data_IF_772900254263
#
_entry.id   IF_772900254263
#
_cell.length_a   1.000
_cell.length_b   1.000
_cell.length_c   1.000
_cell.angle_alpha   90.00
_cell.angle_beta   90.00
_cell.angle_gamma   90.00
#
_symmetry.space_group_name_H-M   'P 1'
#
loop_
_entity.id
_entity.type
_entity.pdbx_description
1 polymer ?
#
# COMPACT_ATOMS: atom_id res chain seq x y z
N UNK A 1 7.79 16.31 -3.26
CA UNK A 1 8.99 16.34 -3.23
C UNK A 1 10.27 17.24 -3.29
N UNK A 2 9.94 17.94 -4.37
CA UNK A 2 11.40 18.65 -5.09
C UNK A 2 11.69 19.47 -3.81
N UNK A 3 11.33 20.43 -3.31
CA UNK A 3 11.70 21.45 -1.82
C UNK A 3 12.20 20.61 -0.95
N UNK A 4 11.99 19.62 -0.77
CA UNK A 4 12.46 18.37 0.24
C UNK A 4 13.68 18.08 -0.38
N UNK A 5 13.52 17.43 -1.53
CA UNK A 5 15.08 17.03 -2.25
C UNK A 5 15.65 17.74 -2.27
N UNK A 6 15.70 18.95 -2.38
CA UNK A 6 16.61 19.96 -2.76
C UNK A 6 17.36 20.40 -1.92
N UNK A 7 16.55 20.61 -0.93
CA UNK A 7 16.70 21.30 0.74
C UNK A 7 17.98 20.29 1.41
N UNK A 8 17.43 19.04 1.02
CA UNK A 8 17.84 18.33 2.56
C UNK A 8 18.55 16.59 1.30
N UNK A 9 18.80 16.93 0.16
CA UNK A 9 19.07 15.27 -0.42
C UNK A 9 20.91 15.09 0.30
N UNK A 10 21.43 15.93 0.46
CA UNK A 10 22.75 15.20 1.49
C UNK A 10 22.38 15.03 2.70
N UNK A 11 21.08 14.92 3.29
CA UNK A 11 21.13 14.38 4.79
C UNK A 11 19.99 13.18 4.23
N UNK A 12 18.80 13.18 3.53
CA UNK A 12 18.30 12.22 2.80
C UNK A 12 18.98 10.89 2.27
N UNK A 13 18.52 9.60 2.51
CA UNK A 13 18.76 8.27 2.10
C UNK A 13 17.43 8.38 1.17
N UNK A 14 16.12 8.62 1.20
CA UNK A 14 15.09 8.13 0.46
C UNK A 14 14.28 8.85 1.03
N UNK A 15 12.90 9.18 -0.01
CA UNK A 15 11.61 9.31 0.38
C UNK A 15 10.63 7.96 0.44
N UNK A 16 9.46 7.87 1.60
CA UNK A 16 8.93 7.13 1.40
C UNK A 16 7.42 7.81 1.23
N UNK A 17 6.61 7.30 0.43
CA UNK A 17 5.12 7.39 -0.19
C UNK A 17 4.40 6.98 1.34
N UNK A 18 3.84 7.50 1.93
CA UNK A 18 2.47 7.16 2.69
C UNK A 18 1.23 7.59 1.91
N UNK A 19 0.31 6.65 2.03
CA UNK A 19 -1.21 7.11 1.85
C UNK A 19 -1.28 7.38 0.72
N UNK A 20 -0.01 7.14 -0.25
CA UNK A 20 -0.54 7.74 -1.87
C UNK A 20 -1.75 6.61 -2.59
N UNK A 21 -2.62 6.90 -2.80
CA UNK A 21 -3.62 6.66 -3.17
C UNK A 21 -5.22 7.47 -3.43
N UNK A 22 -6.17 6.81 -3.95
CA UNK A 22 -7.52 7.52 -3.67
C UNK A 22 -8.28 7.47 -2.40
N UNK A 23 -9.41 8.03 -2.18
CA UNK A 23 -10.25 7.67 -1.70
C UNK A 23 -10.43 5.96 -0.69
N UNK A 24 -10.97 5.69 0.29
CA UNK A 24 -11.82 4.59 0.61
C UNK A 24 -12.13 3.67 -0.95
N UNK A 25 -11.64 2.74 -1.32
CA UNK A 25 -12.17 1.79 -2.82
C UNK A 25 -14.08 1.25 -1.96
N UNK A 26 -14.16 0.60 -1.05
CA UNK A 26 -15.05 0.33 -0.31
C UNK A 26 -16.15 1.27 -0.48
N UNK A 27 -15.96 2.51 -0.01
CA UNK A 27 -16.99 3.32 0.15
C UNK A 27 -17.01 4.19 -1.02
N UNK A 28 -15.68 4.42 -2.31
CA UNK A 28 -15.85 5.01 -3.25
C UNK A 28 -16.57 4.00 -4.72
N UNK A 29 -17.07 2.90 -4.61
CA UNK A 29 -17.93 2.12 -4.95
C UNK A 29 -19.59 2.66 -4.71
N UNK A 30 -19.48 3.28 -3.47
CA UNK A 30 -21.14 3.41 -3.39
C UNK A 30 -21.48 4.96 -3.27
N UNK A 31 -20.21 5.55 -3.63
CA UNK A 31 -19.95 7.43 -3.45
C UNK A 31 -19.05 7.48 -4.26
N UNK A 32 -19.24 7.40 -5.36
CA UNK A 32 -18.01 7.98 -6.68
C UNK A 32 -17.85 9.39 -6.49
N UNK A 33 -16.58 9.83 -6.58
CA UNK A 33 -15.98 11.05 -6.60
C UNK A 33 -16.66 12.12 -7.40
N UNK A 34 -17.13 13.09 -6.99
CA UNK A 34 -18.38 14.20 -7.47
C UNK A 34 -17.79 15.49 -8.11
N UNK A 35 -16.43 15.42 -8.06
CA UNK A 35 -15.24 16.56 -8.38
C UNK A 35 -15.67 17.04 -9.97
N UNK A 36 -14.87 18.23 -10.11
CA UNK A 36 -15.33 18.82 -11.68
C UNK A 36 -14.54 17.64 -12.37
N UNK A 37 -13.30 17.03 -12.21
CA UNK A 37 -12.99 16.70 -13.06
C UNK A 37 -13.21 15.01 -13.04
N UNK A 38 -13.48 14.53 -12.03
CA UNK A 38 -14.47 13.32 -12.46
C UNK A 38 -15.69 13.68 -12.97
N UNK A 39 -16.67 14.33 -12.59
CA UNK A 39 -17.69 14.51 -13.79
C UNK A 39 -17.20 14.73 -15.14
N UNK A 40 -16.39 15.81 -15.41
CA UNK A 40 -16.10 16.15 -17.04
C UNK A 40 -15.37 14.34 -17.60
N UNK A 41 -14.63 13.60 -16.61
CA UNK A 41 -14.15 12.52 -17.03
C UNK A 41 -15.41 11.66 -17.88
N UNK A 42 -16.28 11.28 -16.73
CA UNK A 42 -17.53 10.65 -16.98
C UNK A 42 -18.32 11.25 -17.93
N UNK A 43 -18.74 12.66 -18.14
CA UNK A 43 -19.61 13.21 -19.43
C UNK A 43 -19.11 12.88 -20.71
N UNK A 44 -17.50 12.60 -20.17
CA UNK A 44 -16.95 12.74 -22.03
C UNK A 44 -17.04 10.90 -22.65
N UNK A 45 -17.13 10.04 -21.53
CA UNK A 45 -17.19 8.59 -21.93
C UNK A 45 -18.14 7.93 -21.89
N UNK A 46 -19.18 8.24 -20.79
CA UNK A 46 -20.43 7.96 -20.74
C UNK A 46 -21.68 8.64 -20.61
N UNK A 47 -21.02 9.64 -21.13
CA UNK A 47 -22.52 10.60 -21.20
C UNK A 47 -23.38 11.14 -20.00
N UNK A 48 -22.63 10.86 -18.69
CA UNK A 48 -23.58 11.33 -17.50
C UNK A 48 -22.25 11.77 -16.50
N UNK A 49 -22.82 12.91 -15.50
CA UNK A 49 -21.79 12.95 -14.47
C UNK A 49 -21.32 12.09 -13.12
N UNK A 50 -22.67 11.88 -12.88
CA UNK A 50 -22.92 11.02 -11.84
C UNK A 50 -23.82 10.02 -11.81
N UNK A 51 -22.65 8.54 -11.58
CA UNK A 51 -23.34 6.94 -12.20
C UNK A 51 -24.37 6.37 -10.81
N UNK A 52 -25.33 5.93 -11.39
CA UNK A 52 -26.77 5.19 -10.88
C UNK A 52 -26.19 4.06 -10.56
N UNK A 53 -26.50 3.58 -9.27
CA UNK A 53 -25.65 1.86 -8.62
C UNK A 53 -25.71 0.68 -9.69
N UNK A 54 -26.78 1.11 -10.95
CA UNK A 54 -26.80 -0.02 -11.76
C UNK A 54 -25.34 -0.18 -12.86
N UNK A 55 -24.96 1.52 -13.45
CA UNK A 55 -24.45 1.93 -14.22
C UNK A 55 -23.01 1.43 -13.48
N UNK A 56 -22.51 2.03 -11.89
CA UNK A 56 -21.76 1.33 -11.04
C UNK A 56 -21.22 -0.21 -10.91
N UNK A 57 -22.35 -1.06 -11.55
CA UNK A 57 -22.14 -2.33 -11.34
C UNK A 57 -21.86 -2.62 -12.88
N UNK A 58 -21.63 -2.11 -14.09
CA UNK A 58 -21.51 -2.36 -15.18
C UNK A 58 -20.17 -2.75 -15.56
N UNK A 59 -19.30 -3.58 -15.82
CA UNK A 59 -18.48 -4.05 -15.89
C UNK A 59 -17.49 -3.44 -16.69
N UNK A 60 -17.62 -2.57 -17.84
CA UNK A 60 -16.93 -1.92 -18.84
C UNK A 60 -16.74 -0.28 -18.37
N UNK A 61 -17.58 -0.02 -17.52
CA UNK A 61 -17.80 0.88 -17.28
C UNK A 61 -16.79 1.15 -15.65
N UNK A 62 -16.57 0.01 -15.01
CA UNK A 62 -15.84 -0.08 -13.67
C UNK A 62 -14.31 -0.07 -13.94
N UNK A 63 -14.20 -1.09 -15.59
CA UNK A 63 -12.79 -0.94 -15.76
C UNK A 63 -12.27 0.08 -16.45
N UNK A 64 -13.05 1.20 -16.63
CA UNK A 64 -12.60 2.76 -17.70
C UNK A 64 -11.98 3.49 -15.87
N UNK A 65 -13.39 3.16 -15.24
CA UNK A 65 -13.15 4.19 -14.21
C UNK A 65 -11.88 3.77 -13.34
N UNK A 66 -11.70 2.88 -13.11
CA UNK A 66 -10.20 2.03 -12.52
C UNK A 66 -9.12 2.20 -13.24
N UNK A 67 -9.10 2.06 -14.25
CA UNK A 67 -8.32 2.46 -15.24
C UNK A 67 -7.77 3.98 -15.17
N UNK A 68 -8.66 5.07 -15.13
CA UNK A 68 -8.31 6.31 -14.42
C UNK A 68 -7.76 6.46 -13.34
N UNK A 69 -8.19 5.73 -12.33
CA UNK A 69 -7.97 6.15 -10.90
C UNK A 69 -6.27 5.86 -10.94
N UNK A 70 -5.88 4.88 -11.51
CA UNK A 70 -4.62 4.13 -11.55
C UNK A 70 -4.07 4.94 -11.78
N UNK A 71 -4.01 5.48 -13.41
CA UNK A 71 -3.64 6.27 -13.79
C UNK A 71 -3.03 7.95 -13.37
N UNK A 72 -3.77 8.22 -12.58
CA UNK A 72 -3.91 9.57 -12.08
C UNK A 72 -2.91 9.53 -10.96
N UNK A 73 -2.97 8.53 -9.99
CA UNK A 73 -2.04 8.19 -9.22
C UNK A 73 -0.71 7.81 -9.10
N UNK A 74 -0.66 7.30 -10.53
CA UNK A 74 0.45 6.43 -11.31
C UNK A 74 1.02 7.60 -11.76
N UNK A 75 0.38 8.59 -12.26
CA UNK A 75 1.23 10.14 -12.78
C UNK A 75 1.95 10.63 -11.54
N UNK A 76 1.04 10.85 -10.18
CA UNK A 76 1.79 11.37 -9.22
C UNK A 76 3.06 10.40 -8.49
N UNK A 77 2.85 9.21 -8.42
CA UNK A 77 4.07 8.41 -8.03
C UNK A 77 5.24 9.05 -9.24
N UNK A 78 5.20 8.53 -10.56
CA UNK A 78 6.07 9.17 -11.75
C UNK A 78 6.64 10.30 -11.50
N UNK A 79 6.00 11.65 -11.07
CA UNK A 79 6.54 12.84 -11.14
C UNK A 79 7.40 13.12 -9.13
N UNK A 80 6.73 12.00 -8.44
CA UNK A 80 7.68 11.76 -7.19
C UNK A 80 9.19 11.24 -8.21
N UNK A 81 9.31 10.00 -8.65
CA UNK A 81 10.15 9.15 -8.96
C UNK A 81 10.79 10.49 -9.90
N UNK A 82 10.69 11.16 -10.73
CA UNK A 82 11.46 12.02 -11.45
C UNK A 82 12.26 12.90 -10.73
N UNK A 83 11.40 13.03 -9.35
CA UNK A 83 12.28 14.37 -8.69
C UNK A 83 13.48 13.48 -7.75
N UNK A 84 12.84 12.53 -6.95
CA UNK A 84 14.01 11.18 -6.03
C UNK A 84 14.82 11.48 -7.00
N UNK A 85 14.73 10.32 -8.37
CA UNK A 85 16.05 10.44 -9.31
C UNK A 85 17.04 11.36 -9.54
N UNK A 86 16.33 12.60 -9.70
CA UNK A 86 17.49 14.02 -10.14
C UNK A 86 18.48 13.86 -8.77
N UNK A 87 17.88 13.73 -7.60
CA UNK A 87 18.58 14.18 -6.33
C UNK A 87 19.43 12.45 -6.03
N UNK A 88 19.38 11.78 -6.72
CA UNK A 88 20.12 10.59 -6.22
C UNK A 88 19.00 9.56 -5.07
N UNK A 89 17.85 10.34 -4.74
CA UNK A 89 17.09 9.80 -3.33
C UNK A 89 16.41 8.09 -3.46
N UNK A 90 16.38 7.41 -2.66
CA UNK A 90 15.61 6.58 -2.91
C UNK A 90 13.98 6.48 -2.78
N UNK A 91 12.84 5.74 -3.43
CA UNK A 91 11.59 6.01 -3.60
C UNK A 91 10.98 4.76 -3.14
N UNK A 92 10.28 4.79 -2.36
CA UNK A 92 9.81 3.54 -1.06
C UNK A 92 8.23 4.08 -1.23
N UNK A 93 7.25 3.12 -0.83
CA UNK A 93 5.61 3.28 -0.73
C UNK A 93 5.65 2.00 0.40
N UNK A 94 4.70 3.11 1.24
CA UNK A 94 3.51 1.87 2.07
C UNK A 94 2.34 1.36 1.55
N UNK A 95 2.49 -0.08 1.11
CA UNK A 95 1.25 -0.29 0.12
C UNK A 95 0.53 -0.97 0.97
N UNK A 96 -0.48 -1.42 0.57
CA UNK A 96 -2.10 -1.88 0.88
C UNK A 96 -1.33 -3.50 0.88
N UNK A 97 -1.81 -3.88 1.71
CA UNK A 97 -1.49 -5.37 2.14
C UNK A 97 -2.30 -6.30 0.98
N UNK A 98 -3.15 -6.28 0.97
CA UNK A 98 -4.33 -6.40 0.29
C UNK A 98 -4.47 -5.71 -1.45
N UNK A 99 -3.31 -6.70 -2.46
CA UNK A 99 -3.48 -5.76 -4.04
C UNK A 99 -4.74 -6.28 -4.62
N UNK A 100 -5.47 -7.56 -5.04
CA UNK A 100 -6.75 -7.94 -5.90
C UNK A 100 -7.89 -7.89 -4.92
N UNK A 101 -7.36 -9.00 -3.66
CA UNK A 101 -8.58 -9.45 -2.56
C UNK A 101 -7.96 -9.66 -1.60
N UNK A 102 -8.75 -9.62 -0.41
CA UNK A 102 -8.26 -10.54 0.30
C UNK A 102 -10.42 -11.48 0.73
N UNK A 103 -10.34 -12.52 1.18
CA UNK A 103 -11.30 -13.24 2.15
C UNK A 103 -12.02 -12.36 2.91
N UNK A 104 -11.44 -11.43 3.51
CA UNK A 104 -11.63 -11.28 4.83
C UNK A 104 -12.02 -9.73 4.94
N UNK A 105 -12.18 -9.17 3.72
CA UNK A 105 -12.42 -7.28 3.11
C UNK A 105 -13.60 -7.58 3.55
N UNK A 106 -14.78 -8.06 4.11
CA UNK A 106 -15.77 -7.49 4.20
C UNK A 106 -16.55 -7.83 5.75
N UNK A 107 -15.22 -8.21 6.40
CA UNK A 107 -15.83 -8.79 7.61
C UNK A 107 -14.72 -7.75 8.70
N UNK A 108 -15.57 -6.83 9.69
CA UNK A 108 -15.33 -5.94 10.55
C UNK A 108 -14.07 -6.91 11.27
N UNK A 109 -12.78 -5.77 11.58
CA UNK A 109 -12.87 -4.38 11.34
C UNK A 109 -12.65 -3.78 10.17
N UNK A 110 -12.54 -4.63 9.14
CA UNK A 110 -12.09 -4.22 7.41
C UNK A 110 -13.01 -3.49 6.95
N UNK A 111 -14.25 -2.88 7.92
CA UNK A 111 -14.48 -1.33 7.25
C UNK A 111 -13.55 -0.52 6.91
N UNK A 112 -12.69 -0.64 5.62
CA UNK A 112 -11.89 0.39 5.49
C UNK A 112 -10.28 -0.11 4.56
N UNK A 113 -10.20 -1.34 4.27
CA UNK A 113 -8.95 -1.76 3.54
C UNK A 113 -9.46 -2.28 2.35
N UNK A 114 -9.70 -1.72 1.23
CA UNK A 114 -10.06 -1.79 0.16
C UNK A 114 -8.79 -2.35 -1.03
N UNK A 115 -8.93 -3.19 -1.50
CA UNK A 115 -7.98 -4.13 -3.05
C UNK A 115 -6.98 -2.67 -3.04
N UNK A 116 -5.54 -2.81 -3.19
CA UNK A 116 -4.80 -1.76 -3.82
C UNK A 116 -4.86 -0.95 -4.84
N UNK A 117 -5.14 -1.96 -5.68
CA UNK A 117 -5.70 -1.82 -7.35
C UNK A 117 -7.39 -0.83 -6.83
N UNK A 118 -7.93 -1.09 -6.41
CA UNK A 118 -9.45 0.09 -6.32
C UNK A 118 -9.25 0.70 -5.65
N UNK A 119 -7.96 1.00 -4.82
CA UNK A 119 -7.90 2.52 -4.13
C UNK A 119 -6.93 3.52 -5.25
N UNK A 120 -6.16 2.67 -6.76
CA UNK A 120 -4.82 2.92 -7.63
C UNK A 120 -4.00 2.79 -7.15
N UNK A 121 -3.71 2.00 -6.09
CA UNK A 121 -1.83 2.00 -5.61
C UNK A 121 -1.99 0.71 -6.44
N UNK A 122 -1.87 0.56 -7.51
CA UNK A 122 -0.77 -0.80 -8.29
C UNK A 122 0.80 -0.99 -8.08
N UNK A 123 0.91 -0.83 -6.91
CA UNK A 123 2.15 -1.02 -6.69
C UNK A 123 3.37 -1.95 -7.08
N UNK A 124 2.76 -3.48 -7.93
CA UNK A 124 3.11 -4.55 -8.78
C UNK A 124 3.64 -3.93 -9.85
N UNK A 125 2.67 -3.13 -10.26
CA UNK A 125 3.29 -2.43 -11.94
C UNK A 125 4.50 -1.26 -11.64
N UNK A 126 4.01 -0.54 -10.20
CA UNK A 126 4.76 0.58 -10.45
C UNK A 126 6.51 -0.32 -10.10
N UNK A 127 6.32 -1.20 -9.35
CA UNK A 127 7.84 -1.79 -8.98
C UNK A 127 8.76 -2.76 -10.46
N UNK A 128 6.96 -2.92 -11.42
CA UNK A 128 7.82 -3.75 -12.50
C UNK A 128 8.18 -2.70 -13.50
N UNK A 129 7.79 -1.25 -13.71
CA UNK A 129 8.15 -0.05 -14.51
C UNK A 129 8.90 0.28 -13.88
N UNK A 130 9.77 0.11 -12.34
CA UNK A 130 11.22 0.44 -11.62
C UNK A 130 10.26 1.95 -11.07
N UNK A 131 9.26 2.86 -10.50
CA UNK A 131 8.77 3.72 -10.58
C UNK A 131 9.13 3.92 -8.86
N UNK A 132 9.00 2.34 -8.34
CA UNK A 132 9.98 2.03 -6.87
C UNK A 132 10.87 1.57 -6.24
N UNK A 133 12.18 1.68 -5.80
CA UNK A 133 13.15 1.41 -5.10
C UNK A 133 12.96 0.33 -4.45
N UNK A 134 11.33 0.70 -3.17
CA UNK A 134 11.11 -0.30 -2.22
C UNK A 134 9.63 -0.74 -2.05
N UNK A 135 8.71 -1.38 -1.83
CA UNK A 135 7.39 -1.96 -1.63
C UNK A 135 7.53 -2.30 0.12
N UNK A 136 7.05 -1.30 -0.02
CA UNK A 136 6.50 -2.10 2.37
C UNK A 136 5.22 -2.03 2.30
N UNK A 137 4.94 -3.49 2.26
CA UNK A 137 3.05 -3.84 2.10
C UNK A 137 2.67 -3.53 3.53
N UNK A 138 1.74 -3.24 3.81
CA UNK A 138 1.16 -2.62 5.08
C UNK A 138 0.26 -3.90 5.89
N UNK A 139 0.82 -5.39 6.05
CA UNK A 139 0.31 -6.71 6.59
C UNK A 139 0.34 -6.31 8.21
N UNK A 140 -1.24 -5.66 8.49
CA UNK A 140 -0.95 -5.11 10.00
C UNK A 140 -2.16 -6.44 10.55
N UNK A 141 -2.16 -7.69 9.96
CA UNK A 141 -2.91 -9.25 10.18
C UNK A 141 -2.85 -9.73 11.66
N UNK A 142 -3.10 -9.55 12.64
CA UNK A 142 -3.21 -10.41 13.87
C UNK A 142 -3.34 -11.51 13.71
N UNK A 143 -4.54 -12.64 12.91
CA UNK A 143 -4.17 -13.20 12.67
C UNK A 143 -3.16 -14.17 11.46
N UNK A 144 -2.49 -15.49 12.39
CA UNK A 144 -1.47 -15.88 11.30
C UNK A 144 -1.51 -16.14 10.15
N UNK A 145 -2.47 -16.90 10.18
CA UNK A 145 -3.01 -17.47 8.56
C UNK A 145 -2.98 -16.55 7.39
N UNK A 146 -3.77 -15.17 8.15
CA UNK A 146 -4.20 -14.11 6.96
C UNK A 146 -2.61 -13.36 6.80
N UNK A 147 -1.81 -13.31 8.01
CA UNK A 147 -0.31 -12.53 7.79
C UNK A 147 0.27 -13.39 6.71
N UNK A 148 0.75 -14.70 6.74
CA UNK A 148 0.97 -15.87 6.05
C UNK A 148 0.77 -15.84 4.75
N UNK A 149 -0.68 -15.69 4.26
CA UNK A 149 -1.35 -15.81 2.89
C UNK A 149 -0.93 -14.57 2.15
N UNK A 150 -1.15 -13.27 2.69
CA UNK A 150 -1.03 -12.28 2.03
C UNK A 150 0.83 -11.72 2.03
N UNK A 151 1.59 -12.56 2.94
CA UNK A 151 2.89 -12.44 2.52
C UNK A 151 3.44 -13.28 1.49
N UNK A 152 2.86 -14.30 1.29
CA UNK A 152 2.87 -15.47 -0.06
C UNK A 152 2.79 -14.69 -0.75
N UNK A 153 1.50 -14.11 -1.08
CA UNK A 153 0.63 -13.57 -2.27
C UNK A 153 1.98 -12.66 -2.76
N UNK A 154 2.35 -11.08 -1.01
CA UNK A 154 3.48 -10.38 -1.59
C UNK A 154 4.53 -10.84 -2.39
N UNK A 155 5.10 -11.90 -1.96
CA UNK A 155 6.14 -12.38 -2.39
C UNK A 155 6.56 -12.86 -4.51
N UNK A 156 4.78 -13.76 -4.39
CA UNK A 156 5.28 -14.40 -5.30
C UNK A 156 4.63 -12.94 -6.62
N UNK A 157 3.78 -11.71 -6.00
CA UNK A 157 3.81 -11.21 -6.59
C UNK A 157 5.11 -10.24 -7.41
N UNK A 158 6.29 -9.97 -6.14
CA UNK A 158 6.89 -9.39 -6.23
C UNK A 158 8.54 -9.71 -6.87
N UNK A 159 8.52 -11.39 -6.96
CA UNK A 159 9.61 -12.39 -7.29
C UNK A 159 10.16 -11.64 -8.66
N UNK A 160 9.79 -10.96 -9.58
CA UNK A 160 10.50 -11.24 -10.63
C UNK A 160 11.08 -9.37 -10.74
N UNK A 161 10.09 -8.88 -9.40
CA UNK A 161 10.22 -6.95 -9.30
C UNK A 161 12.31 -6.88 -9.05
N UNK A 162 12.53 -5.75 -9.61
CA UNK A 162 13.82 -5.05 -8.51
C UNK A 162 13.16 -4.56 -7.79
N UNK A 163 12.21 -4.08 -7.56
CA UNK A 163 11.83 -3.53 -6.18
C UNK A 163 12.20 -4.09 -5.12
N UNK A 164 12.78 -3.40 -3.96
CA UNK A 164 12.90 -4.69 -2.16
C UNK A 164 11.81 -4.81 -2.06
N UNK A 165 11.50 -5.74 -1.63
CA UNK A 165 10.00 -6.04 -0.94
C UNK A 165 11.00 -5.98 0.80
N UNK A 166 10.16 -5.09 1.47
CA UNK A 166 10.05 -5.32 2.94
C UNK A 166 8.78 -5.23 3.55
N UNK A 167 8.63 -6.14 4.86
CA UNK A 167 7.35 -6.75 5.29
C UNK A 167 6.89 -5.99 6.23
N UNK A 168 5.74 -4.70 6.12
CA UNK A 168 5.71 -4.18 7.38
C UNK A 168 4.62 -5.05 7.93
N UNK A 169 4.74 -4.74 9.56
CA UNK A 169 4.54 -5.25 10.73
C UNK A 169 3.45 -4.59 11.51
N UNK A 170 1.89 -4.78 11.14
CA UNK A 170 1.72 -3.85 12.73
C UNK A 170 1.37 -4.49 13.51
N UNK A 171 2.49 -3.60 14.86
CA UNK A 171 2.37 -3.83 16.05
C UNK A 171 0.86 -3.18 17.26
N UNK A 172 0.89 -2.29 16.77
CA UNK A 172 -0.57 -1.73 17.06
C UNK A 172 -1.27 -0.89 15.99
N UNK A 173 -2.19 -1.08 15.31
CA UNK A 173 -3.03 -0.82 14.19
C UNK A 173 -4.31 -0.72 14.49
N UNK A 174 -5.29 -0.44 13.47
CA UNK A 174 -6.80 -0.20 13.29
C UNK A 174 -7.25 -1.86 13.48
N UNK A 175 -6.63 -2.91 12.86
CA UNK A 175 -6.57 -4.23 13.09
C UNK A 175 -6.23 -4.89 14.07
N UNK A 176 -5.73 -4.18 15.43
CA UNK A 176 -5.37 -4.62 16.79
C UNK A 176 -4.34 -4.54 17.26
N UNK A 177 -3.85 -5.21 17.91
CA UNK A 177 -2.51 -5.42 18.22
C UNK A 177 -1.64 -6.95 18.65
N UNK A 178 -0.39 -6.85 18.35
CA UNK A 178 0.03 -8.13 18.62
C UNK A 178 0.89 -7.75 20.06
N UNK A 179 0.94 -9.15 20.84
CA UNK A 179 1.61 -9.00 21.91
C UNK A 179 3.09 -9.37 21.12
N UNK A 180 4.41 -9.73 21.81
CA UNK A 180 5.69 -9.89 22.19
C UNK A 180 5.64 -11.11 21.19
N UNK A 181 4.99 -12.16 21.89
CA UNK A 181 5.07 -13.47 20.99
C UNK A 181 4.65 -13.42 19.71
N UNK A 182 3.60 -13.10 19.49
CA UNK A 182 3.08 -12.73 18.37
C UNK A 182 3.90 -12.19 17.19
N UNK A 183 4.49 -10.69 17.94
CA UNK A 183 5.62 -10.43 16.93
C UNK A 183 6.42 -11.24 16.47
N UNK A 184 6.99 -11.95 17.32
CA UNK A 184 7.98 -13.06 17.68
C UNK A 184 7.81 -14.10 16.45
N UNK A 185 6.67 -14.66 16.14
CA UNK A 185 6.02 -15.48 15.31
C UNK A 185 6.44 -14.97 13.81
N UNK A 186 5.57 -13.59 14.32
CA UNK A 186 5.67 -12.92 12.21
C UNK A 186 7.11 -12.90 12.14
N UNK A 187 8.30 -12.56 12.73
CA UNK A 187 9.81 -12.75 12.43
C UNK A 187 10.21 -13.69 11.84
N UNK A 188 9.88 -15.12 12.76
CA UNK A 188 9.95 -16.52 12.67
C UNK A 188 9.62 -16.90 10.85
N UNK A 189 8.75 -16.27 10.73
CA UNK A 189 7.78 -16.69 9.16
C UNK A 189 8.50 -15.44 8.43
N UNK A 190 8.86 -14.79 8.43
CA UNK A 190 9.85 -13.58 7.93
C UNK A 190 11.19 -14.16 7.20
N UNK A 191 11.63 -14.91 8.61
CA UNK A 191 13.40 -15.93 8.06
C UNK A 191 13.18 -17.13 7.60
N UNK A 192 11.98 -17.42 7.85
CA UNK A 192 11.04 -19.13 7.07
C UNK A 192 11.29 -18.46 5.46
N UNK A 193 10.39 -17.59 5.29
CA UNK A 193 10.47 -16.63 3.99
C UNK A 193 11.55 -16.10 3.41
N UNK A 194 12.75 -16.71 3.79
CA UNK A 194 14.22 -15.35 3.68
C UNK A 194 13.66 -14.31 3.26
N UNK A 195 12.46 -13.24 4.19
CA UNK A 195 12.72 -12.11 4.01
C UNK A 195 13.45 -11.51 4.96
N UNK A 196 14.43 -10.77 4.56
CA UNK A 196 15.14 -9.76 5.51
C UNK A 196 15.11 -8.56 6.03
N UNK A 197 13.88 -7.94 5.31
CA UNK A 197 13.73 -6.47 6.02
C UNK A 197 12.48 -6.31 6.30
N UNK A 198 12.02 -5.88 7.36
CA UNK A 198 10.84 -5.57 7.73
C UNK A 198 10.79 -4.43 8.58
N UNK A 199 9.17 -4.27 8.69
CA UNK A 199 9.06 -2.47 8.67
C UNK A 199 7.89 -2.33 10.02
N UNK A 200 8.09 -2.02 10.84
CA UNK A 200 7.26 -1.99 12.05
C UNK A 200 6.07 -0.53 12.20
N UNK A 201 5.15 -0.79 11.90
CA UNK A 201 4.22 0.30 12.19
C UNK A 201 3.09 -0.17 13.30
N UNK A 202 3.67 1.11 13.94
CA UNK A 202 2.42 1.50 14.92
C UNK A 202 1.75 2.92 15.34
N UNK A 203 0.80 3.01 16.31
CA UNK A 203 0.47 3.72 16.83
C UNK A 203 1.18 5.01 17.46
N UNK A 204 1.94 4.21 18.47
CA UNK A 204 2.41 4.98 19.71
C UNK A 204 4.20 4.52 19.16
N UNK A 205 4.70 5.66 19.95
CA UNK A 205 6.49 5.17 19.86
C UNK A 205 7.09 4.40 21.01
N UNK A 206 6.13 4.09 21.59
CA UNK A 206 6.32 3.39 23.08
C UNK A 206 6.03 1.81 23.05
N UNK A 207 7.20 1.47 23.30
CA UNK A 207 7.65 -0.26 23.11
C UNK A 207 7.86 -0.77 24.86
N UNK A 208 7.24 -1.93 24.99
CA UNK A 208 7.53 -2.71 26.19
C UNK A 208 8.69 -3.24 25.76
N UNK A 209 9.55 -3.29 27.12
CA UNK A 209 10.92 -4.03 27.06
C UNK A 209 11.00 -5.11 26.58
N UNK A 210 10.06 -6.23 26.44
CA UNK A 210 9.63 -7.36 26.17
C UNK A 210 9.35 -6.97 24.30
N UNK A 211 9.01 -6.30 23.43
CA UNK A 211 8.79 -5.79 22.36
C UNK A 211 10.28 -5.52 21.61
N UNK A 212 11.06 -4.61 22.26
CA UNK A 212 12.11 -4.37 21.69
C UNK A 212 13.16 -5.63 21.80
N UNK A 213 13.21 -6.43 23.04
CA UNK A 213 13.85 -7.80 22.62
C UNK A 213 13.32 -8.47 21.62
N UNK A 214 12.45 -8.40 21.52
CA UNK A 214 12.19 -9.02 20.20
C UNK A 214 12.72 -8.57 18.65
N UNK A 215 12.35 -7.25 18.68
CA UNK A 215 12.96 -6.32 17.80
C UNK A 215 14.58 -6.43 17.39
N UNK A 216 15.15 -6.36 18.44
CA UNK A 216 16.78 -6.51 18.62
C UNK A 216 17.33 -8.05 18.22
N UNK A 217 16.78 -9.07 18.57
CA UNK A 217 16.83 -10.33 18.08
C UNK A 217 16.41 -10.59 16.53
N UNK A 218 15.53 -10.08 15.89
CA UNK A 218 15.31 -10.10 14.69
C UNK A 218 16.59 -9.48 13.69
N UNK A 219 16.62 -8.11 14.50
CA UNK A 219 18.04 -7.01 13.67
C UNK A 219 19.05 -7.65 13.86
N UNK A 220 19.62 -8.81 14.63
CA UNK A 220 21.05 -9.10 14.83
C UNK A 220 20.94 -10.32 13.39
#
# INVERSE_FOLDING_TARGET
AARVAEGYAGQLCGVQLDFIRSANSLLSLDFPCECEGCCALRRKYFGYAVPTAAQRCEPACRYKELAWLNANVRAAVAAVREVTAQYGLELSIAARSNYLNSPDIPVPPVWGLGPAVTEGQDWVEWAEAGLVDAVVTMNYHTQGEYFRQNLEDHLRLLQDSRARFCSGIGLASSMGELSPGQLRERFMLLREKAVTEAYIFTKTNIYSPECLAVLRDFAS
#
